data_IF_483690815276
#
_entry.id   IF_483690815276
#
_cell.length_a   1.000
_cell.length_b   1.000
_cell.length_c   1.000
_cell.angle_alpha   90.00
_cell.angle_beta   90.00
_cell.angle_gamma   90.00
#
_symmetry.space_group_name_H-M   'P 1'
#
loop_
_entity.id
_entity.type
_entity.pdbx_description
1 polymer ?
#
# COMPACT_ATOMS: atom_id res chain seq x y z
N UNK A 1 17.55 14.40 15.97
CA UNK A 1 17.82 14.19 14.75
C UNK A 1 18.31 15.05 13.87
N UNK A 2 19.05 15.36 13.08
CA UNK A 2 18.49 16.66 12.02
C UNK A 2 17.18 16.29 10.92
N UNK A 3 16.68 17.61 10.71
CA UNK A 3 15.06 17.20 9.99
C UNK A 3 15.78 16.42 8.62
N UNK A 4 16.42 16.63 7.94
CA UNK A 4 17.12 16.62 6.43
C UNK A 4 17.49 15.14 6.78
N UNK A 5 18.09 14.09 7.52
CA UNK A 5 18.09 12.79 7.97
C UNK A 5 16.49 12.18 8.36
N UNK A 6 15.81 13.04 9.29
CA UNK A 6 14.52 12.36 9.39
C UNK A 6 13.50 12.18 7.60
N UNK A 7 13.73 13.38 7.02
CA UNK A 7 12.94 13.60 5.69
C UNK A 7 13.74 12.22 4.93
N UNK A 8 15.47 11.83 4.77
CA UNK A 8 15.87 10.99 4.38
C UNK A 8 15.36 9.58 4.40
N UNK A 9 15.50 9.24 5.89
CA UNK A 9 14.84 7.96 6.28
C UNK A 9 13.38 7.50 5.78
N UNK A 10 12.79 8.85 5.52
CA UNK A 10 10.82 8.55 5.47
C UNK A 10 10.79 8.13 4.06
N UNK A 11 11.77 8.73 3.35
CA UNK A 11 12.02 8.69 1.55
C UNK A 11 12.05 7.30 1.69
N UNK A 12 13.49 6.79 1.98
CA UNK A 12 13.46 5.38 1.75
C UNK A 12 13.05 4.57 2.24
N UNK A 13 12.28 4.68 3.76
CA UNK A 13 11.07 3.96 3.92
C UNK A 13 10.19 3.75 2.73
N UNK A 14 9.60 4.90 2.15
CA UNK A 14 8.52 4.48 1.48
C UNK A 14 8.86 4.13 -0.19
N UNK A 15 10.24 4.18 -0.47
CA UNK A 15 10.77 3.41 -1.49
C UNK A 15 10.85 2.04 -1.41
N UNK A 16 11.18 1.33 -0.47
CA UNK A 16 11.21 -0.10 0.73
C UNK A 16 9.85 -0.51 0.20
N UNK A 17 8.86 0.28 1.20
CA UNK A 17 7.34 -0.01 0.67
C UNK A 17 7.00 -0.58 -0.69
N UNK A 18 7.32 0.67 -1.51
CA UNK A 18 7.10 0.87 -2.75
C UNK A 18 7.36 -0.61 -3.43
N UNK A 19 8.69 -1.08 -3.30
CA UNK A 19 9.55 -2.31 -3.85
C UNK A 19 8.34 -3.73 -3.01
N UNK A 20 8.30 -3.63 -1.81
CA UNK A 20 7.55 -4.57 -1.04
C UNK A 20 6.07 -5.21 -2.11
N UNK A 21 5.83 -3.56 -2.00
CA UNK A 21 3.86 -3.84 -2.46
C UNK A 21 3.89 -4.09 -4.06
N UNK A 22 4.74 -4.00 -4.89
CA UNK A 22 4.87 -4.09 -6.39
C UNK A 22 5.51 -5.90 -5.99
N UNK A 23 6.31 -6.11 -5.49
CA UNK A 23 6.58 -7.59 -5.25
C UNK A 23 5.65 -8.86 -5.11
N UNK A 24 4.87 -7.73 -4.11
CA UNK A 24 3.57 -8.51 -3.50
C UNK A 24 2.48 -8.51 -4.45
N UNK A 25 2.23 -7.73 -5.37
CA UNK A 25 1.52 -7.60 -6.93
C UNK A 25 2.17 -8.53 -7.66
N UNK A 26 3.20 -8.72 -8.44
CA UNK A 26 3.74 -8.93 -9.10
C UNK A 26 3.20 -10.87 -8.54
N UNK A 27 3.94 -10.70 -7.04
CA UNK A 27 3.63 -12.08 -7.11
C UNK A 27 2.14 -12.81 -6.79
N UNK A 28 1.53 -11.94 -6.95
CA UNK A 28 -0.22 -11.85 -6.15
C UNK A 28 -0.56 -12.46 -7.71
N UNK A 29 -0.21 -12.22 -8.71
CA UNK A 29 -0.60 -12.07 -10.18
C UNK A 29 0.05 -13.51 -10.93
N UNK A 30 0.71 -14.31 -10.31
CA UNK A 30 2.11 -15.18 -11.08
C UNK A 30 0.97 -16.36 -10.02
N UNK A 31 0.91 -16.46 -8.95
CA UNK A 31 -0.44 -17.19 -8.22
C UNK A 31 -1.66 -17.20 -9.11
N UNK A 32 -2.16 -16.16 -9.08
CA UNK A 32 -3.25 -16.21 -9.65
C UNK A 32 -2.97 -17.30 -11.57
N UNK A 33 -2.48 -17.07 -12.14
CA UNK A 33 -1.54 -17.99 -13.67
C UNK A 33 -1.38 -19.23 -13.15
N UNK A 34 -1.19 -19.42 -11.49
CA UNK A 34 -0.40 -20.92 -10.99
C UNK A 34 -1.65 -21.91 -11.13
N UNK A 35 -2.82 -20.98 -10.46
CA UNK A 35 -3.65 -21.84 -9.87
C UNK A 35 -4.61 -21.70 -11.06
N UNK A 36 -4.39 -21.35 -12.26
CA UNK A 36 -5.82 -21.56 -13.65
C UNK A 36 -4.36 -22.54 -14.34
N UNK A 37 -3.28 -22.75 -14.54
CA UNK A 37 -2.70 -23.15 -14.88
C UNK A 37 -2.70 -24.99 -14.37
N UNK A 38 -2.21 -25.03 -13.10
CA UNK A 38 -2.35 -26.38 -12.92
C UNK A 38 -3.21 -26.56 -11.86
N UNK A 39 -4.54 -25.99 -11.79
CA UNK A 39 -5.31 -25.91 -11.06
C UNK A 39 -6.40 -27.37 -11.72
N UNK A 40 -6.68 -28.15 -10.90
CA UNK A 40 -7.08 -29.40 -11.32
C UNK A 40 -9.04 -29.47 -10.88
N UNK A 41 -8.94 -28.16 -10.29
CA UNK A 41 -10.37 -28.02 -9.72
C UNK A 41 -11.21 -26.36 -10.08
N UNK A 42 -12.36 -26.49 -9.83
CA UNK A 42 -13.29 -25.31 -10.29
C UNK A 42 -12.59 -24.40 -9.74
N UNK A 43 -13.06 -24.53 -8.19
CA UNK A 43 -12.31 -23.50 -7.04
C UNK A 43 -10.80 -22.91 -7.29
N UNK A 44 -9.84 -23.88 -7.84
CA UNK A 44 -8.26 -23.36 -7.98
C UNK A 44 -9.14 -22.01 -9.22
N UNK A 45 -9.52 -22.70 -10.38
CA UNK A 45 -9.49 -22.08 -11.59
C UNK A 45 -10.55 -20.86 -11.56
N UNK A 46 -11.12 -20.94 -10.23
CA UNK A 46 -11.97 -19.61 -9.80
C UNK A 46 -10.65 -18.49 -9.70
N UNK A 47 -9.93 -18.61 -9.40
CA UNK A 47 -8.74 -18.10 -8.50
C UNK A 47 -8.28 -16.79 -8.92
N UNK A 48 -8.37 -17.10 -10.47
CA UNK A 48 -7.39 -16.34 -11.72
C UNK A 48 -8.02 -15.09 -11.42
N UNK A 49 -9.13 -14.63 -11.68
CA UNK A 49 -9.39 -13.24 -12.14
C UNK A 49 -9.33 -12.53 -10.74
N UNK A 50 -9.73 -12.98 -9.39
CA UNK A 50 -10.01 -11.94 -8.39
C UNK A 50 -8.15 -11.84 -8.25
N UNK A 51 -7.50 -12.81 -8.12
CA UNK A 51 -6.05 -12.62 -7.65
C UNK A 51 -5.22 -11.66 -9.00
N UNK A 52 -5.52 -12.18 -10.05
CA UNK A 52 -4.95 -10.81 -11.09
C UNK A 52 -5.06 -9.42 -10.88
N UNK A 53 -6.48 -9.24 -10.74
CA UNK A 53 -7.02 -8.07 -10.55
C UNK A 53 -6.10 -7.57 -8.84
N UNK A 54 -6.22 -7.77 -7.92
CA UNK A 54 -5.47 -7.83 -6.50
C UNK A 54 -4.46 -7.29 -6.52
N UNK A 55 -3.95 -7.97 -7.20
CA UNK A 55 -2.15 -8.09 -8.09
C UNK A 55 -1.85 -6.77 -8.89
N UNK A 56 -2.82 -6.65 -9.99
CA UNK A 56 -2.78 -5.65 -10.84
C UNK A 56 -2.51 -4.34 -10.06
N UNK A 57 -3.60 -3.88 -8.96
CA UNK A 57 -3.67 -3.26 -8.20
C UNK A 57 -2.57 -2.49 -7.65
N UNK A 58 -2.02 -3.70 -6.60
CA UNK A 58 -0.96 -3.52 -5.79
C UNK A 58 0.31 -3.29 -6.59
N UNK A 59 0.48 -3.82 -8.01
CA UNK A 59 1.96 -3.82 -9.04
C UNK A 59 1.84 -2.44 -9.10
N UNK A 60 0.63 -1.77 -9.44
CA UNK A 60 0.52 -0.53 -10.42
C UNK A 60 0.92 1.08 -9.01
N UNK A 61 -0.07 0.41 -7.90
CA UNK A 61 0.38 1.01 -6.72
C UNK A 61 2.00 1.35 -6.24
N UNK A 62 2.70 0.28 -5.71
CA UNK A 62 3.84 -0.13 -5.08
C UNK A 62 4.84 0.85 -6.41
N UNK A 63 4.78 0.54 -7.87
CA UNK A 63 5.21 0.83 -9.29
C UNK A 63 5.25 2.22 -9.00
N UNK A 64 3.69 2.69 -9.28
CA UNK A 64 3.93 4.44 -8.42
C UNK A 64 4.38 5.15 -7.49
N UNK A 65 4.49 4.09 -6.72
CA UNK A 65 4.98 4.79 -5.23
C UNK A 65 6.71 4.70 -5.30
N UNK A 66 7.39 3.75 -5.84
CA UNK A 66 8.52 3.67 -6.37
C UNK A 66 8.66 4.87 -7.31
N UNK A 67 8.32 4.74 -8.70
CA UNK A 67 8.66 5.81 -9.38
C UNK A 67 8.60 7.13 -8.65
N UNK A 68 7.68 7.71 -7.95
CA UNK A 68 7.47 8.90 -7.61
C UNK A 68 8.39 9.60 -6.55
N UNK A 69 8.92 8.88 -5.33
CA UNK A 69 9.55 8.58 -4.87
C UNK A 69 10.83 8.95 -4.84
N UNK A 70 11.77 8.03 -5.79
CA UNK A 70 12.69 8.16 -7.29
C UNK A 70 13.06 9.19 -7.56
N UNK A 71 12.12 9.65 -8.14
CA UNK A 71 11.79 11.25 -8.85
C UNK A 71 12.13 12.84 -8.13
N UNK A 72 11.41 12.23 -6.91
CA UNK A 72 11.68 13.36 -5.11
C UNK A 72 12.69 13.41 -4.72
N UNK A 73 13.92 12.47 -4.63
CA UNK A 73 14.94 12.21 -3.95
C UNK A 73 15.81 13.04 -4.09
N UNK A 74 15.80 13.62 -5.48
CA UNK A 74 16.97 14.56 -6.23
C UNK A 74 16.38 15.97 -5.78
N UNK A 75 14.58 16.40 -6.14
CA UNK A 75 14.33 17.69 -5.95
C UNK A 75 14.60 18.19 -3.96
N UNK A 76 14.47 17.13 -3.01
CA UNK A 76 14.18 17.29 -2.34
C UNK A 76 15.77 18.40 -1.31
N UNK A 77 16.51 17.67 -1.65
CA UNK A 77 17.96 18.14 -1.48
C UNK A 77 18.14 19.41 -1.92
N UNK A 78 17.70 19.50 -2.92
CA UNK A 78 17.80 21.28 -3.24
C UNK A 78 16.54 22.13 -2.69
N UNK A 79 15.27 21.47 -2.54
CA UNK A 79 14.18 22.51 -1.76
C UNK A 79 14.83 22.68 -0.71
N UNK A 80 15.29 21.90 0.02
CA UNK A 80 15.75 22.06 1.58
C UNK A 80 16.77 22.78 1.92
N UNK A 81 17.32 22.93 0.90
CA UNK A 81 18.83 24.06 1.01
C UNK A 81 18.59 25.72 0.38
N UNK A 82 17.44 25.26 -0.14
CA UNK A 82 16.78 27.10 -1.33
C UNK A 82 16.05 27.52 0.10
N UNK A 83 15.20 26.89 0.78
CA UNK A 83 14.24 27.28 1.45
C UNK A 83 13.60 26.33 2.84
N UNK A 84 14.55 26.05 3.82
CA UNK A 84 14.36 25.06 5.04
C UNK A 84 12.55 25.19 5.45
N UNK A 85 12.32 26.57 5.48
CA UNK A 85 11.09 26.90 6.32
C UNK A 85 10.14 26.62 4.99
N UNK A 86 10.17 27.07 4.13
CA UNK A 86 9.01 26.23 3.47
C UNK A 86 8.61 24.94 2.83
N UNK A 87 9.98 24.26 2.88
CA UNK A 87 10.43 22.98 2.60
C UNK A 87 9.28 21.79 4.37
N UNK A 88 9.78 22.58 5.33
CA UNK A 88 9.02 21.80 6.23
C UNK A 88 7.90 22.12 6.00
N UNK A 89 7.41 23.20 5.94
CA UNK A 89 6.16 23.55 5.78
C UNK A 89 5.26 22.59 4.76
N UNK A 90 5.66 22.31 3.45
CA UNK A 90 5.21 21.60 2.45
C UNK A 90 4.86 20.02 2.82
N UNK A 91 6.27 19.85 3.71
CA UNK A 91 6.04 18.26 3.95
C UNK A 91 4.94 17.93 4.77
N UNK A 92 4.86 18.65 6.10
CA UNK A 92 3.88 19.27 7.16
C UNK A 92 2.32 18.69 6.11
N UNK A 93 2.09 19.78 5.22
CA UNK A 93 1.01 19.45 4.60
C UNK A 93 0.68 18.06 3.37
N UNK A 94 1.79 17.64 3.16
CA UNK A 94 1.69 16.56 2.50
C UNK A 94 1.67 15.31 3.80
N UNK A 95 2.09 15.63 4.66
CA UNK A 95 1.65 14.31 5.31
C UNK A 95 0.27 14.34 6.31
N UNK A 96 -0.31 15.69 6.42
CA UNK A 96 -1.83 15.85 6.88
C UNK A 96 -2.77 15.23 5.87
N UNK A 97 -2.06 15.46 4.59
CA UNK A 97 -3.06 15.73 3.22
C UNK A 97 -3.37 13.80 2.86
N UNK A 98 -2.95 12.97 4.04
CA UNK A 98 -3.04 11.55 3.43
C UNK A 98 -3.03 10.58 4.70
N UNK A 99 -3.11 11.18 6.18
CA UNK A 99 -3.36 10.62 7.10
C UNK A 99 -4.89 9.75 7.45
N UNK A 100 -5.88 10.83 6.73
CA UNK A 100 -7.42 10.03 6.33
C UNK A 100 -7.79 8.44 5.74
N UNK A 101 -6.52 8.51 4.68
CA UNK A 101 -6.69 7.30 3.91
C UNK A 101 -6.36 5.82 4.90
N UNK A 102 -5.60 6.33 5.99
CA UNK A 102 -5.35 4.79 7.08
C UNK A 102 -6.57 4.46 7.73
N UNK A 103 -7.60 5.52 7.82
CA UNK A 103 -8.77 5.44 8.00
C UNK A 103 -9.88 4.56 7.38
N UNK A 104 -9.45 5.33 5.81
CA UNK A 104 -10.41 4.59 5.11
C UNK A 104 -10.27 3.33 4.57
N UNK A 105 -8.83 2.83 4.76
CA UNK A 105 -7.87 1.09 4.17
C UNK A 105 -9.06 0.51 5.50
N UNK A 106 -8.83 0.79 6.57
CA UNK A 106 -9.70 -0.02 7.72
C UNK A 106 -11.16 -0.21 7.08
N UNK A 107 -11.93 0.92 7.18
CA UNK A 107 -13.10 0.50 7.03
C UNK A 107 -13.49 -0.16 5.28
N UNK A 108 -12.51 -0.68 4.57
CA UNK A 108 -12.81 -1.05 3.05
C UNK A 108 -12.24 -2.70 3.87
N UNK A 109 -11.23 -2.53 4.18
CA UNK A 109 -11.11 -3.97 5.08
C UNK A 109 -11.71 -4.51 5.60
N UNK A 110 -12.56 -4.15 6.53
CA UNK A 110 -13.57 -4.42 7.75
C UNK A 110 -14.86 -4.39 6.57
N UNK A 111 -15.10 -4.17 5.61
CA UNK A 111 -16.09 -4.66 4.40
C UNK A 111 -15.77 -5.79 3.55
N UNK A 112 -14.38 -5.77 3.16
CA UNK A 112 -14.31 -6.55 2.36
C UNK A 112 -13.91 -7.84 2.90
N UNK A 113 -13.83 -8.01 4.36
CA UNK A 113 -14.04 -9.37 5.90
C UNK A 113 -15.14 -10.10 5.68
N UNK A 114 -16.20 -8.48 5.82
CA UNK A 114 -17.46 -9.32 5.98
C UNK A 114 -18.08 -9.92 4.88
N UNK A 115 -17.64 -9.24 3.40
CA UNK A 115 -17.98 -9.73 2.21
C UNK A 115 -17.84 -10.94 1.97
N UNK A 116 -16.45 -11.49 2.45
CA UNK A 116 -15.99 -12.61 2.14
C UNK A 116 -16.46 -13.53 2.92
N UNK A 117 -16.74 -13.36 4.31
CA UNK A 117 -17.27 -14.12 5.27
C UNK A 117 -19.00 -14.37 4.78
N UNK A 118 -19.40 -13.17 4.60
CA UNK A 118 -21.25 -13.81 3.68
C UNK A 118 -21.48 -14.12 2.93
N UNK A 119 -19.87 -14.42 1.73
CA UNK A 119 -19.93 -15.11 0.33
C UNK A 119 -19.94 -16.55 0.71
N UNK A 120 -18.98 -16.71 1.75
CA UNK A 120 -18.30 -18.14 2.30
C UNK A 120 -19.56 -18.84 3.11
N UNK A 121 -20.45 -18.34 3.49
CA UNK A 121 -21.88 -18.61 3.90
C UNK A 121 -22.89 -18.78 3.31
N UNK A 122 -23.41 -18.41 2.25
CA UNK A 122 -24.27 -18.27 1.86
C UNK A 122 -24.21 -18.87 0.11
N UNK A 123 -23.07 -18.90 -0.18
CA UNK A 123 -22.73 -19.08 -1.78
C UNK A 123 -21.78 -20.30 -1.66
N UNK A 124 -21.93 -21.56 -2.66
CA UNK A 124 -21.44 -22.47 -3.41
C UNK A 124 -20.45 -22.39 -4.38
N UNK A 125 -20.89 -21.30 -4.92
CA UNK A 125 -20.23 -21.30 -6.30
C UNK A 125 -18.50 -20.70 -6.16
N UNK A 126 -18.15 -21.76 -7.09
CA UNK A 126 -16.64 -21.46 -6.95
C UNK A 126 -15.89 -19.99 -7.35
N UNK A 127 -16.59 -19.31 -8.10
CA UNK A 127 -16.67 -17.82 -8.64
C UNK A 127 -16.53 -16.96 -7.72
N UNK A 128 -18.03 -17.13 -6.73
CA UNK A 128 -18.09 -15.93 -5.82
C UNK A 128 -17.40 -16.21 -4.25
N UNK A 129 -16.74 -16.97 -4.23
CA UNK A 129 -16.35 -17.67 -3.18
C UNK A 129 -14.59 -17.44 -3.44
N UNK A 130 -14.03 -17.46 -4.83
CA UNK A 130 -12.65 -17.07 -5.89
C UNK A 130 -12.77 -15.41 -4.80
N UNK A 131 -13.83 -14.48 -5.88
CA UNK A 131 -13.49 -13.42 -5.19
C UNK A 131 -13.45 -12.99 -3.66
N UNK A 132 -14.55 -13.91 -3.10
CA UNK A 132 -14.52 -13.85 -1.48
C UNK A 132 -12.86 -14.25 -0.97
N UNK A 133 -11.72 -14.66 -1.44
CA UNK A 133 -10.38 -15.06 -1.58
C UNK A 133 -9.73 -13.72 -1.75
N UNK A 134 -10.35 -13.21 -2.77
CA UNK A 134 -9.28 -12.02 -3.52
C UNK A 134 -9.88 -10.77 -2.63
N UNK A 135 -11.23 -10.73 -2.50
CA UNK A 135 -11.41 -9.43 -1.48
C UNK A 135 -10.75 -9.29 0.35
N UNK A 136 -10.67 -10.86 0.65
CA UNK A 136 -9.32 -10.84 1.53
C UNK A 136 -8.23 -10.46 1.58
N UNK A 137 -7.91 -11.22 0.41
CA UNK A 137 -6.06 -11.27 0.28
C UNK A 137 -5.80 -9.66 0.07
N UNK A 138 -7.01 -8.79 -0.71
CA UNK A 138 -6.92 -7.19 -1.31
C UNK A 138 -6.31 -6.42 0.60
N UNK A 139 -7.98 -6.73 1.79
CA UNK A 139 -7.97 -6.35 2.51
C UNK A 139 -6.43 -6.67 3.58
N UNK A 140 -6.14 -7.71 3.15
CA UNK A 140 -5.38 -8.32 4.59
C UNK A 140 -3.64 -7.18 4.26
N UNK A 141 -3.24 -7.66 2.92
CA UNK A 141 -2.16 -6.79 2.22
C UNK A 141 -2.12 -5.56 2.24
N UNK A 142 -3.36 -4.47 2.35
CA UNK A 142 -3.53 -3.39 2.55
C UNK A 142 -3.50 -2.99 4.04
N UNK A 143 -3.74 -3.57 4.75
CA UNK A 143 -4.01 -3.65 6.24
C UNK A 143 -2.04 -3.62 6.81
N UNK A 144 -1.34 -4.08 6.09
CA UNK A 144 0.15 -4.87 5.96
C UNK A 144 0.73 -3.53 5.84
N UNK A 145 0.52 -2.91 4.64
CA UNK A 145 1.06 -1.58 4.34
C UNK A 145 0.80 -0.75 5.02
N UNK A 146 -0.44 -0.64 6.00
CA UNK A 146 -0.65 0.65 6.55
C UNK A 146 0.14 0.18 7.86
N UNK A 147 -0.23 -0.71 8.75
CA UNK A 147 0.72 -1.14 9.69
C UNK A 147 2.30 -0.46 9.78
N UNK A 148 2.78 -0.74 8.69
CA UNK A 148 4.31 -0.04 9.10
C UNK A 148 4.56 1.66 8.43
N UNK A 149 3.54 1.95 7.72
CA UNK A 149 3.23 2.94 6.97
C UNK A 149 2.86 4.25 7.87
N UNK A 150 1.56 3.74 8.27
CA UNK A 150 1.34 5.09 9.20
C UNK A 150 1.86 5.19 10.78
N UNK A 151 2.51 3.88 11.32
CA UNK A 151 3.95 4.38 11.98
C UNK A 151 5.22 5.30 11.43
N UNK A 152 5.58 4.97 10.64
CA UNK A 152 6.52 5.61 10.18
C UNK A 152 6.13 7.36 9.79
N UNK A 153 4.85 7.89 9.40
CA UNK A 153 4.16 8.55 9.42
C UNK A 153 4.06 9.27 10.56
N UNK A 154 3.74 8.73 11.80
CA UNK A 154 3.55 9.57 12.52
C UNK A 154 5.40 10.01 13.53
N UNK A 155 6.12 9.17 13.56
CA UNK A 155 7.60 9.49 13.29
C UNK A 155 7.95 10.50 12.87
N UNK A 156 7.66 10.47 11.26
CA UNK A 156 7.93 12.06 10.43
C UNK A 156 7.17 12.78 10.74
N UNK A 157 5.87 12.72 10.98
CA UNK A 157 5.40 14.17 11.47
C UNK A 157 5.51 14.78 12.47
N UNK A 158 6.03 13.75 13.83
CA UNK A 158 6.75 14.43 14.99
C UNK A 158 7.60 15.15 14.36
N UNK A 159 8.90 14.54 13.92
CA UNK A 159 10.25 14.99 13.35
C UNK A 159 9.68 16.67 12.55
N UNK A 160 9.02 16.96 11.92
CA UNK A 160 8.21 17.98 10.93
C UNK A 160 8.12 18.80 12.58
N UNK A 161 6.91 18.67 13.19
CA UNK A 161 6.79 19.84 14.42
C UNK A 161 7.67 19.91 15.22
N UNK A 162 8.61 18.98 15.69
CA UNK A 162 9.92 19.53 16.19
C UNK A 162 10.74 20.75 15.29
N UNK A 163 11.04 20.41 14.20
CA UNK A 163 11.44 21.09 13.42
C UNK A 163 10.83 22.83 13.04
N UNK A 164 9.61 22.73 13.54
CA UNK A 164 8.87 24.04 13.19
C UNK A 164 9.13 24.90 14.64
N UNK A 165 9.21 24.31 15.75
CA UNK A 165 9.65 24.80 16.94
C UNK A 165 10.82 25.74 16.69
#
# INVERSE_FOLDING_TARGET
>A
MNFFNSTSAWIKGEILEGILIFAFGATTILSGWLFWKFGTTPNAKALIIPLIIAGFVYAALGGSMYVSNQNRLPVFRQSFTQNKSEFIQTEKKRVEDFQYMYTISKVVAAVCFLLTLLIFWFSKSSSLQGWGIGLTLFAIAGLVVDYFSQERAEIYYKAILEALK
#
